data_IF_390747986838
#
_entry.id   IF_390747986838
#
_cell.length_a   1.000
_cell.length_b   1.000
_cell.length_c   1.000
_cell.angle_alpha   90.00
_cell.angle_beta   90.00
_cell.angle_gamma   90.00
#
_symmetry.space_group_name_H-M   'P 1'
#
loop_
_entity.id
_entity.type
_entity.pdbx_description
1 polymer ?
#
# COMPACT_ATOMS: atom_id res chain seq x y z
N UNK A 1 -2.04 -25.98 4.69
CA UNK A 1 -3.01 -25.39 4.94
C UNK A 1 -2.83 -24.49 5.51
N UNK A 2 -3.03 -23.01 5.41
CA UNK A 2 -3.10 -22.07 5.88
C UNK A 2 -4.23 -21.72 7.18
N UNK A 3 -3.21 -21.79 8.69
CA UNK A 3 -4.02 -21.83 9.80
C UNK A 3 -4.86 -20.44 9.78
N UNK A 4 -6.18 -20.56 10.59
CA UNK A 4 -7.07 -19.71 10.73
C UNK A 4 -6.75 -18.98 12.38
N UNK A 5 -6.95 -18.15 12.80
CA UNK A 5 -6.74 -17.99 14.24
C UNK A 5 -8.78 -17.87 14.61
N UNK A 6 -8.31 -17.95 15.61
CA UNK A 6 -9.90 -17.82 16.14
C UNK A 6 -10.89 -16.77 16.17
N UNK A 7 -9.63 -15.63 16.39
CA UNK A 7 -10.11 -14.24 16.25
C UNK A 7 -9.82 -14.17 15.55
N UNK A 8 -10.18 -14.22 14.72
CA UNK A 8 -10.39 -13.44 13.12
C UNK A 8 -12.07 -14.01 12.83
N UNK A 9 -12.51 -15.28 13.01
CA UNK A 9 -13.78 -15.25 13.23
C UNK A 9 -15.35 -14.02 13.74
N UNK A 10 -14.31 -13.46 14.59
CA UNK A 10 -14.83 -12.59 15.66
C UNK A 10 -14.69 -10.85 15.04
N UNK A 11 -13.95 -11.09 13.85
CA UNK A 11 -13.60 -10.26 12.94
C UNK A 11 -13.52 -8.80 13.37
N UNK A 12 -12.95 -8.73 14.64
CA UNK A 12 -12.22 -7.37 14.97
C UNK A 12 -12.10 -6.51 14.32
N UNK A 13 -12.63 -4.90 14.93
CA UNK A 13 -12.23 -3.66 14.26
C UNK A 13 -10.74 -3.39 13.59
N UNK A 14 -10.14 -3.83 14.44
CA UNK A 14 -8.60 -3.17 14.29
C UNK A 14 -7.66 -4.55 14.26
N UNK A 15 -6.62 -4.16 13.65
CA UNK A 15 -5.05 -5.45 13.01
C UNK A 15 -4.68 -6.20 14.78
N UNK A 16 -4.80 -6.96 14.84
CA UNK A 16 -3.75 -8.07 16.11
C UNK A 16 -3.04 -8.78 15.37
N UNK A 17 -2.61 -9.62 15.91
CA UNK A 17 -1.18 -11.01 15.90
C UNK A 17 -2.54 -11.67 15.17
N UNK A 18 -3.32 -12.24 15.40
CA UNK A 18 -3.92 -13.29 14.95
C UNK A 18 -4.31 -12.93 12.98
N UNK A 19 -4.40 -11.67 12.52
CA UNK A 19 -3.96 -11.33 11.39
C UNK A 19 -3.00 -11.82 10.26
N UNK A 20 -2.16 -12.11 10.70
CA UNK A 20 -0.83 -12.64 10.74
C UNK A 20 -0.84 -14.45 10.30
N UNK A 21 -0.02 -14.89 9.65
CA UNK A 21 0.43 -16.31 9.76
C UNK A 21 1.94 -16.01 10.68
N UNK A 22 2.37 -17.33 10.77
CA UNK A 22 3.87 -17.51 11.81
C UNK A 22 4.81 -16.54 10.62
N UNK A 23 5.61 -15.74 11.24
CA UNK A 23 6.65 -15.38 10.05
C UNK A 23 6.36 -14.45 8.93
N UNK A 24 4.81 -13.62 9.00
CA UNK A 24 4.23 -13.04 8.15
C UNK A 24 4.85 -11.57 8.45
N UNK A 25 4.85 -10.59 6.94
CA UNK A 25 5.29 -9.24 7.33
C UNK A 25 4.36 -8.61 6.26
N UNK A 26 3.67 -7.82 6.35
CA UNK A 26 2.71 -7.12 6.24
C UNK A 26 3.49 -5.68 5.98
N UNK A 27 3.42 -5.47 4.29
CA UNK A 27 4.10 -3.85 4.05
C UNK A 27 2.78 -2.98 3.95
N UNK A 28 2.59 -1.71 4.65
CA UNK A 28 1.32 -1.26 4.49
C UNK A 28 1.88 0.83 4.44
N UNK A 29 0.88 1.19 3.98
CA UNK A 29 1.26 2.90 3.67
C UNK A 29 0.23 3.33 4.66
N UNK A 30 1.00 4.35 5.61
CA UNK A 30 0.00 4.77 6.56
C UNK A 30 -0.97 6.16 5.73
N UNK A 31 -2.01 5.87 5.49
CA UNK A 31 -3.49 7.02 5.15
C UNK A 31 -3.59 8.17 6.07
N UNK A 32 -3.27 7.86 7.00
CA UNK A 32 -3.96 9.07 7.85
C UNK A 32 -3.72 8.02 9.61
N UNK A 33 -3.90 9.42 10.55
CA UNK A 33 -3.17 9.38 11.89
C UNK A 33 -4.43 9.73 12.63
N UNK A 34 -5.19 9.60 13.58
CA UNK A 34 -6.03 10.13 14.30
C UNK A 34 -6.74 9.46 15.30
N UNK A 35 -7.15 10.42 16.58
CA UNK A 35 -7.82 9.58 17.36
C UNK A 35 -9.27 9.59 17.60
N UNK A 36 -9.80 8.42 18.09
CA UNK A 36 -11.38 7.97 17.94
C UNK A 36 -11.03 6.93 19.28
N UNK A 37 -12.57 7.04 19.37
CA UNK A 37 -13.42 6.39 20.96
C UNK A 37 -12.99 4.69 20.18
N UNK A 38 -12.85 3.75 21.22
CA UNK A 38 -12.37 2.27 21.00
C UNK A 38 -13.08 1.88 22.22
N UNK A 39 -14.06 1.13 21.55
CA UNK A 39 -14.48 0.11 22.81
C UNK A 39 -13.71 -1.16 22.37
N UNK A 40 -13.19 -1.28 24.07
CA UNK A 40 -12.28 -2.43 24.67
C UNK A 40 -13.58 -3.67 24.45
N UNK A 41 -12.95 -4.51 25.03
CA UNK A 41 -13.64 -6.31 25.17
C UNK A 41 -14.45 -6.05 26.39
N UNK A 42 -14.42 -5.10 27.82
CA UNK A 42 -14.90 -4.80 28.90
C UNK A 42 -16.08 -4.11 28.52
N UNK A 43 -16.09 -3.61 27.46
CA UNK A 43 -17.11 -2.34 27.40
C UNK A 43 -16.73 -1.11 27.29
N UNK A 44 -15.67 -1.02 27.97
CA UNK A 44 -15.03 0.51 28.64
C UNK A 44 -14.29 1.08 27.09
N UNK A 45 -14.54 2.65 27.14
CA UNK A 45 -14.64 3.29 25.68
C UNK A 45 -13.46 4.21 26.42
N UNK A 46 -11.97 4.37 25.63
CA UNK A 46 -11.26 4.65 25.88
C UNK A 46 -10.46 5.59 24.52
N UNK A 47 -10.05 6.77 24.22
CA UNK A 47 -9.72 7.35 23.31
C UNK A 47 -8.40 6.86 23.24
N UNK A 48 -8.13 6.37 21.55
CA UNK A 48 -7.21 5.49 21.35
C UNK A 48 -6.56 6.56 19.66
N UNK A 49 -5.39 6.64 19.43
CA UNK A 49 -4.79 6.70 18.37
C UNK A 49 -4.54 5.69 17.49
N UNK A 50 -5.26 6.01 16.29
CA UNK A 50 -5.76 5.22 14.96
C UNK A 50 -4.77 5.58 13.96
N UNK A 51 -3.94 4.37 13.37
CA UNK A 51 -3.25 4.54 12.10
C UNK A 51 -3.86 4.02 11.09
N UNK A 52 -4.68 4.43 10.18
CA UNK A 52 -5.56 3.93 9.35
C UNK A 52 -4.62 3.65 8.13
N UNK A 53 -4.60 2.77 7.08
CA UNK A 53 -4.01 2.26 6.04
C UNK A 53 -4.83 2.44 4.28
N UNK A 54 -3.54 2.78 3.01
CA UNK A 54 -3.86 3.00 2.04
C UNK A 54 -4.83 1.19 1.75
N UNK A 55 -3.89 0.88 2.33
CA UNK A 55 -4.67 -0.76 1.74
C UNK A 55 -5.35 -0.97 2.24
N UNK A 56 -5.99 -2.58 2.05
CA UNK A 56 -7.49 -2.93 2.40
C UNK A 56 -7.24 -3.72 4.07
N UNK A 57 -5.95 -2.74 4.85
CA UNK A 57 -5.85 -3.43 5.45
C UNK A 57 -6.99 -2.58 7.08
N UNK A 58 -7.06 -3.56 8.39
CA UNK A 58 -7.73 -3.09 8.94
C UNK A 58 -6.70 -2.25 10.08
N UNK A 59 -7.46 -0.89 10.33
CA UNK A 59 -6.01 0.40 11.30
C UNK A 59 -5.92 -0.27 12.42
N UNK A 60 -4.61 0.13 12.73
CA UNK A 60 -3.72 0.01 14.11
C UNK A 60 -4.45 0.84 15.26
N UNK A 61 -3.98 0.23 16.45
CA UNK A 61 -4.28 1.02 17.39
C UNK A 61 -2.74 1.28 17.74
N UNK A 62 -2.31 2.51 17.78
CA UNK A 62 -1.12 3.18 17.89
C UNK A 62 -0.73 3.18 19.70
N UNK A 63 0.18 1.91 19.78
CA UNK A 63 1.11 2.29 21.34
C UNK A 63 2.03 2.76 21.04
N UNK A 64 3.05 3.65 22.26
CA UNK A 64 4.41 4.23 22.15
C UNK A 64 5.56 3.40 21.43
N UNK A 65 5.85 2.29 21.23
CA UNK A 65 6.40 1.48 21.45
C UNK A 65 6.23 1.92 19.47
N UNK A 66 5.26 1.72 18.69
CA UNK A 66 4.88 1.83 17.59
C UNK A 66 5.07 2.98 17.24
N UNK A 67 4.58 3.85 17.50
CA UNK A 67 4.45 5.45 17.64
C UNK A 67 5.98 5.75 16.93
N UNK A 68 6.84 5.59 18.63
CA UNK A 68 8.71 5.70 18.18
C UNK A 68 9.06 5.06 17.40
N UNK A 69 8.58 4.42 16.46
CA UNK A 69 9.35 3.23 15.59
C UNK A 69 8.85 3.63 14.43
N UNK A 70 7.74 4.40 14.15
CA UNK A 70 7.10 5.04 12.81
C UNK A 70 7.79 6.24 12.89
N UNK A 71 8.31 6.76 14.03
CA UNK A 71 8.65 8.89 14.00
C UNK A 71 10.03 8.24 13.32
N UNK A 72 10.82 7.21 13.81
CA UNK A 72 12.03 6.88 13.43
C UNK A 72 12.45 6.68 11.97
N UNK A 73 11.51 5.86 11.25
CA UNK A 73 11.54 5.64 10.04
C UNK A 73 10.67 7.02 9.40
N UNK A 74 9.81 7.69 9.54
CA UNK A 74 9.64 8.69 8.89
C UNK A 74 10.20 9.92 8.59
N UNK A 75 11.24 9.94 9.88
CA UNK A 75 12.27 10.97 10.66
C UNK A 75 11.45 12.28 11.06
N UNK A 76 10.41 12.48 11.32
CA UNK A 76 9.75 13.40 11.94
C UNK A 76 8.25 12.46 13.55
N UNK A 77 8.27 13.42 14.05
CA UNK A 77 7.58 13.03 15.48
C UNK A 77 6.06 13.62 14.56
N UNK A 78 5.40 14.17 13.87
CA UNK A 78 4.04 15.13 13.68
C UNK A 78 3.77 14.11 12.90
N UNK A 79 2.05 13.54 13.17
CA UNK A 79 1.77 13.05 12.21
C UNK A 79 0.91 13.08 11.13
N UNK A 80 0.77 14.38 10.84
CA UNK A 80 0.93 14.79 9.51
C UNK A 80 1.69 14.90 8.17
N UNK A 81 2.59 14.38 8.68
CA UNK A 81 3.92 14.15 7.77
C UNK A 81 4.17 12.66 7.81
N UNK A 82 3.34 11.65 8.64
CA UNK A 82 3.39 9.94 8.04
C UNK A 82 2.68 9.51 7.11
N UNK A 83 1.72 10.47 6.68
CA UNK A 83 1.13 10.08 5.40
C UNK A 83 1.69 10.22 4.29
N UNK A 84 1.46 8.85 3.68
CA UNK A 84 2.25 8.02 2.67
C UNK A 84 3.88 7.64 3.01
N UNK A 85 4.12 7.28 4.46
CA UNK A 85 5.16 6.40 5.08
C UNK A 85 4.53 5.33 4.64
N UNK A 86 5.76 4.27 4.50
CA UNK A 86 5.58 3.03 3.86
C UNK A 86 5.91 2.40 5.64
N UNK A 87 5.73 1.16 5.99
CA UNK A 87 6.21 0.37 7.18
C UNK A 87 5.81 -0.61 7.19
N UNK A 88 6.24 -1.53 7.90
CA UNK A 88 6.69 -3.03 7.47
C UNK A 88 5.37 -3.19 9.74
N UNK A 89 4.72 -4.01 8.71
CA UNK A 89 4.03 -4.69 10.18
C UNK A 89 4.25 -5.96 10.35
N UNK A 90 4.85 -6.65 11.79
CA UNK A 90 4.90 -8.18 11.94
C UNK A 90 4.31 -8.38 13.02
N UNK A 91 4.44 -9.64 13.62
CA UNK A 91 4.13 -10.24 14.87
C UNK A 91 5.71 -10.54 15.81
N UNK A 92 5.51 -9.66 17.15
CA UNK A 92 6.75 -10.24 17.98
C UNK A 92 6.08 -10.76 19.01
N UNK A 93 6.86 -12.11 19.68
CA UNK A 93 6.37 -11.95 21.04
C UNK A 93 7.29 -11.46 21.91
N UNK A 94 6.23 -10.27 23.24
CA UNK A 94 7.01 -10.04 23.99
C UNK A 94 6.52 -10.10 25.37
N UNK A 95 6.95 -9.69 26.53
CA UNK A 95 6.43 -9.70 27.85
C UNK A 95 5.66 -8.55 28.14
N UNK A 96 4.25 -8.58 28.40
CA UNK A 96 3.36 -7.75 28.78
C UNK A 96 2.50 -8.38 30.32
N UNK A 97 2.25 -7.32 30.96
CA UNK A 97 2.03 -7.27 31.92
C UNK A 97 2.06 -8.94 32.89
N UNK A 98 3.44 -9.20 32.92
CA UNK A 98 3.41 -10.75 33.26
C UNK A 98 3.62 -11.78 32.54
N UNK A 99 2.57 -11.91 31.57
CA UNK A 99 2.39 -12.76 30.37
C UNK A 99 3.84 -12.36 28.98
N UNK A 100 3.54 -13.96 28.28
CA UNK A 100 4.65 -13.79 27.24
C UNK A 100 3.45 -13.71 26.23
N UNK A 101 2.97 -12.39 25.49
CA UNK A 101 1.96 -12.01 24.17
C UNK A 101 2.56 -12.09 22.66
N UNK A 102 1.45 -12.38 21.85
CA UNK A 102 2.08 -11.99 20.95
C UNK A 102 1.12 -10.07 20.50
N UNK A 103 2.18 -9.42 19.84
CA UNK A 103 2.01 -8.07 19.82
C UNK A 103 2.76 -8.05 18.28
N UNK A 104 0.90 -6.82 17.78
CA UNK A 104 1.97 -6.32 16.47
C UNK A 104 3.21 -5.57 16.25
N UNK A 105 4.17 -5.24 16.03
CA UNK A 105 5.12 -4.12 16.07
C UNK A 105 5.19 -4.06 14.54
N UNK A 106 5.46 -2.45 14.59
CA UNK A 106 6.17 -1.71 13.15
C UNK A 106 7.89 -2.54 13.36
N UNK A 107 8.28 -3.07 12.34
CA UNK A 107 9.38 -3.25 11.97
C UNK A 107 10.86 -2.06 12.12
N UNK A 108 12.10 -2.41 12.41
CA UNK A 108 12.73 -1.53 12.00
C UNK A 108 13.54 -1.44 11.02
N UNK A 109 13.41 -2.37 9.87
CA UNK A 109 13.39 -2.25 8.38
C UNK A 109 12.53 -1.03 7.89
N UNK A 110 13.58 -0.42 6.85
CA UNK A 110 12.75 -0.14 5.65
C UNK A 110 12.18 -0.88 4.96
N UNK A 111 10.51 -0.78 4.44
CA UNK A 111 10.07 -1.57 3.27
C UNK A 111 11.12 -1.15 2.29
N UNK A 112 11.37 -1.79 1.32
CA UNK A 112 12.21 -1.52 -0.14
C UNK A 112 11.10 -0.65 -0.78
N UNK A 113 11.83 -0.07 -1.46
CA UNK A 113 11.55 1.64 -2.29
C UNK A 113 10.30 0.98 -3.10
N UNK A 114 9.14 1.58 -3.12
CA UNK A 114 8.35 1.53 -4.24
C UNK A 114 9.29 1.75 -5.52
N UNK A 115 9.59 0.96 -6.35
CA UNK A 115 10.01 1.35 -7.61
C UNK A 115 8.75 1.81 -8.49
N UNK A 116 8.61 3.09 -8.38
CA UNK A 116 7.42 3.74 -9.17
C UNK A 116 8.01 3.23 -10.51
N UNK A 117 6.83 2.31 -11.00
CA UNK A 117 6.53 1.92 -12.55
C UNK A 117 7.33 3.57 -13.31
N UNK A 118 8.47 3.28 -13.93
CA UNK A 118 8.93 4.50 -14.96
C UNK A 118 7.92 4.28 -15.96
N UNK A 119 6.99 5.23 -16.55
CA UNK A 119 6.24 5.05 -16.74
C UNK A 119 7.31 5.62 -18.39
N UNK A 120 7.47 4.86 -19.10
CA UNK A 120 8.12 4.96 -20.18
C UNK A 120 8.08 6.19 -21.17
N UNK A 121 8.66 7.30 -21.49
CA UNK A 121 8.51 8.20 -22.44
C UNK A 121 8.31 7.58 -23.73
N UNK A 122 7.09 8.11 -24.52
CA UNK A 122 6.69 7.20 -26.16
C UNK A 122 7.54 7.41 -26.60
N UNK A 123 7.94 6.18 -27.36
CA UNK A 123 8.97 5.48 -28.05
C UNK A 123 9.37 6.25 -29.58
N UNK A 124 8.16 6.95 -30.20
CA UNK A 124 8.27 8.01 -31.23
C UNK A 124 8.38 9.59 -31.25
N UNK A 125 7.90 9.87 -29.94
CA UNK A 125 8.00 11.59 -29.93
C UNK A 125 8.71 11.97 -28.73
N UNK A 126 9.35 11.03 -27.86
CA UNK A 126 10.25 10.76 -26.78
C UNK A 126 9.47 12.26 -25.76
N UNK A 127 8.47 12.05 -25.57
CA UNK A 127 7.39 12.92 -24.94
C UNK A 127 6.64 11.93 -23.70
N UNK A 128 6.93 12.20 -22.60
CA UNK A 128 6.09 11.76 -21.35
C UNK A 128 4.61 11.51 -22.12
N UNK A 129 4.28 9.95 -21.57
CA UNK A 129 3.27 9.65 -22.14
C UNK A 129 2.03 9.85 -20.81
N UNK A 130 1.12 10.55 -21.09
CA UNK A 130 0.13 10.74 -20.36
C UNK A 130 -1.17 9.84 -20.48
N UNK A 131 -2.25 10.03 -19.65
CA UNK A 131 -3.27 8.66 -19.11
C UNK A 131 -4.59 9.28 -20.67
N UNK A 132 -4.81 8.32 -20.56
CA UNK A 132 -6.19 9.12 -21.84
C UNK A 132 -7.90 8.57 -21.30
N UNK A 133 -8.09 8.80 -21.54
CA UNK A 133 -9.56 8.84 -20.85
C UNK A 133 -9.86 8.46 -19.37
N UNK A 134 -10.14 7.07 -19.48
CA UNK A 134 -10.50 6.90 -17.31
C UNK A 134 -9.33 6.08 -17.34
N UNK A 135 -8.14 6.20 -18.71
CA UNK A 135 -6.82 4.76 -18.36
C UNK A 135 -5.64 6.19 -17.75
N UNK A 136 -4.83 5.26 -16.58
CA UNK A 136 -3.69 6.56 -16.42
C UNK A 136 -2.45 6.32 -16.80
N UNK A 137 -1.73 7.05 -16.74
CA UNK A 137 -0.83 7.04 -18.01
C UNK A 137 0.30 5.95 -18.18
N UNK A 138 0.37 5.10 -17.10
CA UNK A 138 0.91 3.48 -16.74
C UNK A 138 -0.39 2.25 -17.51
N UNK A 139 -1.28 2.27 -17.44
CA UNK A 139 -2.32 1.72 -17.85
C UNK A 139 -2.39 1.69 -19.18
N UNK A 140 -2.51 3.12 -20.08
CA UNK A 140 -2.33 3.08 -21.20
C UNK A 140 -0.88 3.40 -22.05
N UNK A 141 0.18 3.51 -21.12
CA UNK A 141 1.39 2.98 -22.02
C UNK A 141 1.44 1.44 -21.62
N UNK A 142 1.09 0.52 -21.37
CA UNK A 142 1.39 -1.08 -21.08
C UNK A 142 0.16 -1.20 -22.27
N UNK A 143 -1.12 -0.75 -22.86
CA UNK A 143 -1.82 -0.84 -23.70
C UNK A 143 -1.16 -0.39 -24.54
N UNK A 144 -0.61 0.14 -25.28
CA UNK A 144 -0.16 0.79 -26.39
C UNK A 144 1.14 0.09 -26.73
N UNK A 145 2.19 -0.40 -25.32
CA UNK A 145 2.74 -1.82 -25.73
C UNK A 145 2.44 -3.51 -26.17
N UNK A 146 1.08 -3.13 -25.74
CA UNK A 146 0.49 -4.80 -25.83
C UNK A 146 0.15 -4.47 -27.36
N UNK A 147 -0.45 -3.49 -27.89
CA UNK A 147 -0.96 -3.28 -29.55
C UNK A 147 0.36 -3.13 -30.81
N UNK A 148 1.07 -2.17 -29.98
CA UNK A 148 2.15 -1.65 -30.82
C UNK A 148 3.61 -2.46 -30.51
N UNK A 149 3.69 -3.13 -29.62
CA UNK A 149 5.11 -3.68 -29.42
C UNK A 149 5.93 -2.44 -28.52
N UNK A 150 6.14 -1.54 -28.64
CA UNK A 150 6.07 -0.44 -28.03
C UNK A 150 5.20 0.67 -27.59
N UNK A 151 5.59 1.23 -26.18
CA UNK A 151 4.89 2.17 -25.27
C UNK A 151 5.20 3.56 -26.22
N UNK A 152 3.60 3.92 -26.85
CA UNK A 152 3.63 5.39 -27.55
C UNK A 152 2.59 6.58 -26.73
N UNK A 153 2.84 7.39 -26.85
CA UNK A 153 1.71 8.83 -26.40
C UNK A 153 0.43 8.28 -27.64
N UNK A 154 -0.72 8.83 -27.46
CA UNK A 154 -2.00 8.78 -27.77
C UNK A 154 -2.15 9.05 -29.02
N UNK A 155 -1.33 10.60 -29.74
CA UNK A 155 -0.97 11.43 -30.81
C UNK A 155 -0.29 9.98 -32.12
N UNK A 156 0.73 9.48 -31.51
CA UNK A 156 1.57 8.68 -31.91
C UNK A 156 1.52 7.44 -32.64
N UNK A 157 0.26 6.56 -31.00
CA UNK A 157 -0.44 5.41 -31.24
C UNK A 157 -1.19 5.92 -32.51
N UNK A 158 -2.29 6.99 -32.93
CA UNK A 158 -3.02 7.21 -33.59
C UNK A 158 -2.36 7.18 -35.47
N UNK A 159 -1.23 7.97 -34.81
CA UNK A 159 -0.46 7.44 -36.61
C UNK A 159 -0.08 6.12 -37.16
N UNK A 160 0.03 5.49 -36.17
CA UNK A 160 0.53 4.39 -36.30
C UNK A 160 -0.43 3.18 -37.12
N UNK A 161 -1.85 3.31 -36.36
CA UNK A 161 -3.21 3.00 -36.15
C UNK A 161 -3.17 3.42 -37.95
N UNK A 162 -3.37 4.61 -38.63
CA UNK A 162 -3.95 5.10 -39.57
C UNK A 162 -2.90 4.48 -40.92
N UNK A 163 -1.25 4.97 -40.45
CA UNK A 163 -0.30 3.83 -41.38
C UNK A 163 -0.76 2.06 -41.59
N UNK A 164 -0.51 1.41 -40.24
CA UNK A 164 -1.59 -0.01 -40.69
C UNK A 164 -2.61 0.03 -41.60
N UNK A 165 -4.00 0.79 -41.46
CA UNK A 165 -5.01 0.90 -42.22
C UNK A 165 -4.38 1.22 -43.85
N UNK A 166 -3.83 2.35 -43.85
CA UNK A 166 -3.06 2.32 -45.32
C UNK A 166 -2.40 1.55 -46.13
N UNK A 167 -1.80 0.21 -45.35
CA UNK A 167 -0.52 -0.94 -45.68
C UNK A 167 -1.88 -1.84 -45.76
N UNK A 168 -2.97 -1.94 -45.76
CA UNK A 168 -4.67 -3.11 -45.59
C UNK A 168 -5.25 -3.27 -46.72
N UNK A 169 -4.66 -1.85 -47.21
CA UNK A 169 -5.77 -1.17 -48.85
C UNK A 169 -5.46 -1.70 -50.00
N UNK A 170 -4.77 -2.52 -50.49
CA UNK A 170 -3.75 -3.03 -51.80
C UNK A 170 -3.70 -4.48 -51.61
N UNK A 171 -4.72 -4.87 -51.86
CA UNK A 171 -4.88 -6.54 -51.77
C UNK A 171 -5.83 -6.94 -52.39
#
# INVERSE_FOLDING_TARGET
MALTHWKKLDNPDYIGAYAFQPGEEKIVTIKNVRREIVTGADGKKEECTIVHFMENEKPLILNATNGNQIQKIAGTGYIEQWVGVRIILKVETVKAFGDIVDAVRVSKKKPPAQVKPTIPDCHDCHQPITGYGKQSAQEFAEYTKSVFGVAVCYDCGQKRKEAQAKKGGDG
#
